data_IF_993403747197
#
_entry.id   IF_993403747197
#
_cell.length_a   1.000
_cell.length_b   1.000
_cell.length_c   1.000
_cell.angle_alpha   90.00
_cell.angle_beta   90.00
_cell.angle_gamma   90.00
#
_symmetry.space_group_name_H-M   'P 1'
#
loop_
_entity.id
_entity.type
_entity.pdbx_description
1 polymer ?
#
# COMPACT_ATOMS: atom_id res chain seq x y z
N UNK A 1 10.50 -11.97 17.64
CA UNK A 1 10.13 -12.33 16.41
C UNK A 1 10.67 -12.52 15.11
N UNK A 2 11.92 -12.44 15.29
CA UNK A 2 12.89 -13.13 13.89
C UNK A 2 12.96 -14.78 14.48
N UNK A 3 13.17 -15.07 15.96
CA UNK A 3 13.39 -16.50 16.33
C UNK A 3 12.38 -17.30 15.75
N UNK A 4 11.19 -16.71 16.00
CA UNK A 4 10.17 -17.62 15.26
C UNK A 4 10.38 -18.28 13.80
N UNK A 5 10.50 -17.40 12.97
CA UNK A 5 10.66 -16.80 11.22
C UNK A 5 11.79 -18.10 11.21
N UNK A 6 12.69 -18.78 12.16
CA UNK A 6 13.93 -19.76 11.64
C UNK A 6 13.69 -21.36 11.83
N UNK A 7 12.73 -21.85 12.83
CA UNK A 7 12.51 -23.12 13.14
C UNK A 7 11.05 -23.18 11.67
N UNK A 8 10.27 -21.94 11.30
CA UNK A 8 10.00 -22.68 9.85
C UNK A 8 10.85 -22.34 8.74
N UNK A 9 11.74 -23.30 7.46
CA UNK A 9 12.00 -23.04 6.41
C UNK A 9 11.41 -22.06 5.75
N UNK A 10 10.91 -20.78 5.91
CA UNK A 10 10.12 -20.10 5.15
C UNK A 10 10.91 -18.63 4.53
N UNK A 11 11.36 -19.30 3.05
CA UNK A 11 12.06 -18.28 3.30
C UNK A 11 11.21 -16.66 2.94
N UNK A 12 11.88 -15.84 3.06
CA UNK A 12 10.51 -14.28 2.40
C UNK A 12 10.55 -14.41 1.12
N UNK A 13 11.57 -14.98 0.52
CA UNK A 13 11.70 -15.25 -0.78
C UNK A 13 10.31 -16.19 -1.54
N UNK A 14 9.84 -17.04 -0.54
CA UNK A 14 9.17 -17.92 -0.93
C UNK A 14 7.85 -17.74 -1.97
N UNK A 15 7.77 -17.75 -3.34
CA UNK A 15 6.83 -17.76 -3.86
C UNK A 15 5.21 -17.90 -3.28
N UNK A 16 5.17 -19.22 -2.56
CA UNK A 16 3.76 -19.74 -1.93
C UNK A 16 3.19 -18.43 -1.04
N UNK A 17 4.51 -18.01 -0.09
CA UNK A 17 3.94 -16.73 1.06
C UNK A 17 3.50 -15.74 0.10
N UNK A 18 3.93 -15.75 -0.44
CA UNK A 18 2.31 -14.52 -1.03
C UNK A 18 1.24 -14.79 -1.84
N UNK A 19 0.54 -15.96 -2.32
CA UNK A 19 -0.44 -16.88 -2.64
C UNK A 19 -1.24 -17.18 -1.26
N UNK A 20 -0.41 -17.60 -0.19
CA UNK A 20 -0.92 -17.85 0.87
C UNK A 20 -1.71 -16.49 1.40
N UNK A 21 -0.89 -15.77 1.77
CA UNK A 21 -1.16 -14.35 2.07
C UNK A 21 -2.17 -13.48 1.36
N UNK A 22 -1.84 -13.38 -0.10
CA UNK A 22 -2.92 -12.67 -1.04
C UNK A 22 -4.58 -13.54 -0.87
N UNK A 23 -4.36 -14.95 -0.41
CA UNK A 23 -5.66 -15.80 -0.39
C UNK A 23 -6.62 -15.17 0.77
N UNK A 24 -5.45 -15.17 2.30
CA UNK A 24 -5.63 -14.89 3.72
C UNK A 24 -6.42 -13.47 3.03
N UNK A 25 -5.98 -12.56 2.92
CA UNK A 25 -6.48 -11.02 2.43
C UNK A 25 -7.81 -11.15 1.55
N UNK A 26 -8.28 -12.09 0.61
CA UNK A 26 -9.40 -11.95 -0.19
C UNK A 26 -10.20 -13.14 0.74
N UNK A 27 -9.81 -14.00 1.73
CA UNK A 27 -10.57 -14.15 2.93
C UNK A 27 -11.16 -13.53 3.83
N UNK A 28 -10.30 -12.81 4.56
CA UNK A 28 -11.00 -11.76 5.04
C UNK A 28 -11.71 -10.54 4.69
N UNK A 29 -11.53 -10.63 3.42
CA UNK A 29 -12.30 -9.23 2.79
C UNK A 29 -13.61 -10.19 2.26
N UNK A 30 -13.30 -11.26 1.84
CA UNK A 30 -14.91 -12.27 2.16
C UNK A 30 -15.58 -11.97 3.26
N UNK A 31 -15.19 -12.58 4.50
CA UNK A 31 -15.59 -12.29 5.48
C UNK A 31 -16.48 -11.22 6.09
N UNK A 32 -15.37 -9.78 6.23
CA UNK A 32 -15.93 -8.68 6.25
C UNK A 32 -17.15 -8.06 5.39
N UNK A 33 -17.39 -8.37 4.21
CA UNK A 33 -18.47 -8.40 3.30
C UNK A 33 -19.13 -8.83 4.12
N UNK A 34 -19.15 -10.29 4.46
CA UNK A 34 -20.63 -11.35 4.76
C UNK A 34 -21.20 -10.43 6.04
N UNK A 35 -19.76 -10.01 7.11
CA UNK A 35 -20.28 -9.65 8.58
C UNK A 35 -21.37 -8.34 8.08
N UNK A 36 -20.84 -7.21 7.38
CA UNK A 36 -21.26 -6.55 6.86
C UNK A 36 -21.92 -5.74 5.74
N UNK A 37 -23.69 -5.80 6.05
CA UNK A 37 -24.70 -5.84 5.20
C UNK A 37 -24.66 -4.58 4.39
N UNK A 38 -23.66 -3.50 5.06
CA UNK A 38 -23.61 -2.09 3.82
C UNK A 38 -22.90 -2.00 3.38
N UNK A 39 -21.81 -3.12 2.96
CA UNK A 39 -21.54 -3.55 1.60
C UNK A 39 -22.46 -4.49 0.38
N UNK A 40 -23.70 -5.15 1.01
CA UNK A 40 -24.45 -5.79 0.47
C UNK A 40 -25.80 -5.21 -0.08
N UNK A 41 -25.52 -3.99 0.14
CA UNK A 41 -26.92 -3.07 -0.19
C UNK A 41 -26.80 -3.32 -1.80
N UNK A 42 -28.25 -3.32 -2.11
CA UNK A 42 -29.13 -3.72 -3.21
C UNK A 42 -28.53 -2.48 -4.72
N UNK A 43 -27.44 -2.84 -5.20
CA UNK A 43 -26.98 -1.47 -5.86
C UNK A 43 -27.98 -1.27 -7.17
N UNK A 44 -28.88 -0.77 -6.63
CA UNK A 44 -30.07 -0.49 -7.92
C UNK A 44 -29.39 1.00 -8.77
N UNK A 45 -27.99 1.06 -8.67
CA UNK A 45 -27.45 2.35 -9.89
C UNK A 45 -26.43 2.09 -10.43
N UNK A 46 -26.99 1.71 -11.41
CA UNK A 46 -25.93 1.50 -12.60
C UNK A 46 -24.01 1.40 -12.47
N UNK A 47 -23.43 0.76 -11.65
CA UNK A 47 -21.97 0.90 -11.83
C UNK A 47 -21.52 -0.20 -12.51
N UNK A 48 -21.25 0.31 -13.62
CA UNK A 48 -21.00 -0.12 -14.82
C UNK A 48 -19.49 -0.91 -15.00
N UNK A 49 -18.51 -0.46 -13.63
CA UNK A 49 -17.49 -1.04 -13.58
C UNK A 49 -17.13 -1.75 -12.35
N UNK A 50 -17.48 -2.45 -11.28
CA UNK A 50 -17.53 -2.82 -10.01
C UNK A 50 -16.27 -3.71 -10.14
N UNK A 51 -16.09 -4.99 -11.06
CA UNK A 51 -15.26 -5.91 -10.89
C UNK A 51 -14.05 -5.01 -11.53
N UNK A 52 -13.86 -4.18 -12.50
CA UNK A 52 -12.41 -3.35 -12.36
C UNK A 52 -12.49 -2.46 -11.02
N UNK A 53 -12.92 -1.77 -10.43
CA UNK A 53 -12.99 -1.44 -8.76
C UNK A 53 -12.55 -2.29 -7.70
N UNK A 54 -12.47 -3.74 -8.23
CA UNK A 54 -12.57 -4.76 -6.88
C UNK A 54 -10.41 -5.05 -7.80
N UNK A 55 -10.73 -5.16 -8.79
CA UNK A 55 -8.96 -5.88 -9.48
C UNK A 55 -8.24 -4.41 -9.11
N UNK A 56 -8.73 -3.57 -9.26
CA UNK A 56 -7.44 -2.03 -8.37
C UNK A 56 -7.09 -2.77 -7.22
N UNK A 57 -8.27 -3.21 -6.11
CA UNK A 57 -7.94 -3.49 -4.62
C UNK A 57 -6.85 -4.86 -5.22
N UNK A 58 -7.15 -5.46 -5.95
CA UNK A 58 -5.77 -7.01 -6.09
C UNK A 58 -5.02 -6.51 -6.46
N UNK A 59 -4.74 -5.61 -7.65
CA UNK A 59 -3.33 -5.07 -8.01
C UNK A 59 -2.53 -4.21 -6.69
N UNK A 60 -3.72 -3.65 -5.82
CA UNK A 60 -2.44 -2.75 -4.74
C UNK A 60 -1.96 -3.68 -3.70
N UNK A 61 -2.79 -5.18 -3.19
CA UNK A 61 -2.02 -6.39 -2.99
C UNK A 61 -0.48 -6.23 -3.55
N UNK A 62 -0.51 -6.37 -4.77
CA UNK A 62 0.94 -6.76 -5.38
C UNK A 62 1.96 -5.74 -5.01
N UNK A 63 1.49 -4.06 -5.74
CA UNK A 63 2.34 -3.21 -5.09
C UNK A 63 2.68 -3.42 -3.39
N UNK A 64 1.87 -3.73 -2.63
CA UNK A 64 1.87 -3.97 -1.12
C UNK A 64 3.23 -4.83 -1.02
N UNK A 65 3.20 -6.14 -1.46
CA UNK A 65 4.23 -7.03 -1.25
C UNK A 65 5.62 -6.73 -1.91
N UNK A 66 5.54 -6.26 -3.17
CA UNK A 66 6.76 -5.68 -3.89
C UNK A 66 7.63 -4.28 -2.60
N UNK A 67 6.51 -3.60 -2.19
CA UNK A 67 7.72 -2.56 -1.25
C UNK A 67 7.79 -3.15 -0.29
N UNK A 68 6.90 -4.37 0.51
CA UNK A 68 6.91 -4.94 2.21
C UNK A 68 8.41 -5.89 1.97
N UNK A 69 8.55 -6.30 0.71
CA UNK A 69 9.79 -7.50 0.51
C UNK A 69 11.32 -6.15 0.59
N UNK A 70 11.23 -5.32 -0.57
CA UNK A 70 12.25 -4.28 -0.47
C UNK A 70 12.11 -3.97 1.22
N UNK A 71 11.60 -3.32 1.93
CA UNK A 71 11.56 -2.79 3.11
C UNK A 71 12.56 -3.95 4.39
N UNK A 72 12.04 -5.44 4.29
CA UNK A 72 12.27 -6.55 4.56
C UNK A 72 13.90 -6.39 4.41
N UNK A 73 13.98 -6.99 3.05
CA UNK A 73 15.80 -6.62 2.00
C UNK A 73 16.33 -5.34 3.11
N UNK A 74 15.99 -4.21 3.08
CA UNK A 74 16.84 -3.06 3.44
C UNK A 74 16.46 -3.13 5.43
N UNK A 75 15.95 -3.75 5.76
CA UNK A 75 16.00 -3.67 7.43
C UNK A 75 17.23 -4.67 7.45
N UNK A 76 17.04 -5.89 6.67
CA UNK A 76 17.88 -6.85 6.83
C UNK A 76 19.41 -6.68 6.45
N UNK A 77 19.93 -6.00 5.14
CA UNK A 77 20.73 -5.79 4.38
C UNK A 77 21.67 -4.22 4.99
N UNK A 78 20.36 -3.90 5.54
CA UNK A 78 21.00 -2.10 5.03
C UNK A 78 20.74 -1.35 3.89
N UNK A 79 20.73 -2.31 2.90
CA UNK A 79 20.79 -1.67 1.33
C UNK A 79 19.31 -1.28 0.44
N UNK A 80 18.98 -0.28 -0.09
CA UNK A 80 17.86 0.29 -0.53
C UNK A 80 17.71 -0.34 -2.30
N UNK A 81 17.92 -1.82 -2.63
CA UNK A 81 17.80 -2.57 -3.60
C UNK A 81 16.69 -3.28 -3.95
N UNK A 82 16.39 -3.23 -5.18
CA UNK A 82 15.42 -4.35 -5.95
C UNK A 82 15.40 -5.46 -5.47
N UNK A 83 14.26 -6.25 -5.17
CA UNK A 83 14.33 -7.64 -4.91
C UNK A 83 15.21 -8.92 -6.42
N UNK A 84 16.30 -9.66 -5.17
CA UNK A 84 16.75 -10.34 -6.31
C UNK A 84 15.98 -11.17 -6.96
N UNK A 85 14.47 -11.84 -6.78
CA UNK A 85 13.21 -12.27 -7.39
C UNK A 85 13.49 -11.35 -8.48
N UNK A 86 12.91 -12.17 -9.69
CA UNK A 86 11.98 -11.45 -10.79
C UNK A 86 10.28 -11.91 -10.52
N UNK A 87 10.39 -12.72 -9.80
CA UNK A 87 8.77 -12.58 -9.90
C UNK A 87 8.08 -11.29 -8.99
N UNK A 88 8.85 -11.55 -8.23
CA UNK A 88 8.67 -9.90 -6.72
C UNK A 88 9.04 -8.55 -7.78
N UNK A 89 9.89 -8.36 -8.64
CA UNK A 89 9.96 -7.34 -9.52
C UNK A 89 9.02 -7.19 -10.40
N UNK A 90 8.62 -7.77 -11.38
CA UNK A 90 7.81 -7.92 -12.35
C UNK A 90 6.44 -8.14 -11.64
N UNK A 91 5.93 -8.70 -10.32
CA UNK A 91 4.69 -7.99 -9.58
C UNK A 91 4.21 -7.03 -9.43
N UNK A 92 5.49 -6.08 -8.69
CA UNK A 92 5.64 -5.07 -8.49
C UNK A 92 5.31 -3.63 -9.95
N UNK A 93 6.27 -3.91 -10.92
CA UNK A 93 5.89 -3.05 -12.24
C UNK A 93 4.78 -3.70 -12.87
N UNK A 94 4.29 -4.65 -12.99
CA UNK A 94 2.77 -4.91 -13.95
C UNK A 94 2.00 -4.31 -12.57
N UNK A 95 1.76 -4.79 -11.68
CA UNK A 95 0.61 -4.07 -10.52
C UNK A 95 0.35 -2.81 -10.82
N UNK A 96 1.73 -2.10 -11.02
CA UNK A 96 1.56 -0.59 -11.05
C UNK A 96 1.32 -0.05 -12.22
N UNK A 97 1.76 -0.63 -13.36
CA UNK A 97 1.47 -0.49 -14.58
C UNK A 97 -0.43 -0.61 -15.23
N UNK A 98 -0.76 -1.80 -14.53
CA UNK A 98 -2.10 -2.59 -14.35
C UNK A 98 -2.80 -1.66 -14.23
N UNK A 99 -2.52 -1.36 -12.62
CA UNK A 99 -3.23 -0.22 -11.72
C UNK A 99 -3.63 1.39 -12.52
N UNK A 100 -2.51 1.60 -13.13
CA UNK A 100 -2.47 3.17 -13.90
C UNK A 100 -3.77 2.97 -15.15
N UNK A 101 -3.25 1.89 -15.52
CA UNK A 101 -3.77 1.54 -17.00
C UNK A 101 -5.29 1.82 -16.86
N UNK A 102 -5.67 1.09 -15.52
CA UNK A 102 -7.17 0.72 -15.25
C UNK A 102 -8.01 2.19 -15.21
N UNK A 103 -7.17 2.81 -13.95
CA UNK A 103 -7.50 4.47 -13.58
C UNK A 103 -7.45 5.21 -14.74
N UNK A 104 -6.76 5.22 -15.80
CA UNK A 104 -7.00 6.20 -16.67
C UNK A 104 -8.00 5.73 -17.75
N UNK A 105 -8.06 4.38 -18.16
CA UNK A 105 -9.55 3.98 -18.32
C UNK A 105 -11.01 4.67 -17.77
N UNK A 106 -11.00 4.04 -16.67
CA UNK A 106 -12.19 4.76 -16.03
C UNK A 106 -12.14 6.35 -15.62
N UNK A 107 -11.15 6.93 -15.90
CA UNK A 107 -11.14 8.75 -16.58
C UNK A 107 -11.76 8.91 -17.36
N UNK A 108 -10.69 8.33 -17.96
CA UNK A 108 -11.42 8.65 -19.56
C UNK A 108 -12.98 8.38 -19.99
N UNK A 109 -13.63 7.06 -19.47
CA UNK A 109 -14.88 6.84 -19.99
C UNK A 109 -15.73 7.92 -19.41
N UNK A 110 -15.47 8.10 -18.04
CA UNK A 110 -16.18 9.41 -17.63
C UNK A 110 -16.20 10.81 -18.13
N UNK A 111 -14.80 11.21 -18.84
CA UNK A 111 -14.61 12.21 -19.56
C UNK A 111 -15.69 12.24 -20.97
N UNK A 112 -15.51 10.74 -21.98
CA UNK A 112 -16.58 10.71 -22.62
C UNK A 112 -18.23 10.34 -22.49
N UNK A 113 -18.36 10.28 -21.05
CA UNK A 113 -19.99 10.06 -20.87
C UNK A 113 -20.59 11.10 -20.45
N UNK A 114 -19.27 12.47 -20.41
CA UNK A 114 -20.38 13.83 -19.90
C UNK A 114 -20.42 14.69 -21.10
N UNK A 115 -21.39 14.81 -21.28
CA UNK A 115 -21.69 14.73 -22.69
C UNK A 115 -21.75 16.81 -22.31
N UNK A 116 -22.20 17.04 -21.12
CA UNK A 116 -22.57 18.66 -21.06
C UNK A 116 -21.62 19.14 -20.46
N UNK A 117 -20.22 18.73 -20.51
CA UNK A 117 -19.21 19.49 -19.90
C UNK A 117 -18.77 18.69 -18.91
N UNK A 118 -17.49 18.78 -17.89
CA UNK A 118 -16.86 17.93 -17.09
C UNK A 118 -16.74 18.85 -15.85
N UNK A 119 -17.91 18.54 -14.80
CA UNK A 119 -17.87 19.34 -13.67
C UNK A 119 -16.19 18.70 -12.58
N UNK A 120 -14.95 19.61 -13.14
CA UNK A 120 -13.75 19.11 -12.42
C UNK A 120 -14.09 19.41 -11.33
N UNK A 121 -14.63 20.35 -10.61
CA UNK A 121 -14.86 20.67 -8.89
C UNK A 121 -15.70 19.31 -8.38
N UNK A 122 -16.21 19.01 -8.78
CA UNK A 122 -17.04 17.43 -8.33
C UNK A 122 -15.52 16.56 -8.51
N UNK A 123 -15.18 16.09 -9.39
CA UNK A 123 -13.79 15.69 -9.50
C UNK A 123 -12.90 15.47 -8.71
N UNK A 124 -12.41 16.32 -8.35
CA UNK A 124 -10.85 16.37 -7.53
C UNK A 124 -11.46 17.05 -5.75
N UNK A 125 -12.32 17.41 -6.04
CA UNK A 125 -13.62 17.33 -4.39
C UNK A 125 -13.45 15.91 -3.74
N UNK A 126 -13.71 14.75 -5.01
CA UNK A 126 -14.51 13.72 -4.66
C UNK A 126 -12.63 12.95 -4.09
N UNK A 127 -11.74 13.52 -4.84
CA UNK A 127 -10.60 12.30 -4.90
C UNK A 127 -9.57 13.16 -3.39
N UNK A 128 -9.85 14.00 -3.46
CA UNK A 128 -9.23 14.94 -1.80
C UNK A 128 -9.97 14.48 -0.64
N UNK A 129 -11.46 14.68 -0.47
CA UNK A 129 -12.01 13.87 0.59
C UNK A 129 -11.43 12.56 0.91
N UNK A 130 -11.32 11.33 -0.11
CA UNK A 130 -11.15 10.17 0.07
C UNK A 130 -9.61 9.85 0.29
N UNK A 131 -8.73 11.04 -0.20
CA UNK A 131 -7.29 10.39 0.29
C UNK A 131 -7.05 11.23 1.58
N UNK A 132 -7.21 12.60 2.08
CA UNK A 132 -7.08 13.58 2.95
C UNK A 132 -6.97 12.93 4.25
N UNK A 133 -8.73 12.07 4.61
CA UNK A 133 -8.58 11.45 6.01
C UNK A 133 -7.39 10.43 6.16
N UNK A 134 -7.50 9.21 5.14
CA UNK A 134 -6.19 8.67 5.67
C UNK A 134 -4.98 9.01 5.55
N UNK A 135 -4.51 10.25 4.88
CA UNK A 135 -3.53 10.80 4.57
C UNK A 135 -2.94 11.67 6.03
N UNK A 136 -4.26 12.25 6.59
CA UNK A 136 -4.03 12.68 8.11
C UNK A 136 -3.80 11.87 9.04
N UNK A 137 -4.32 11.13 9.29
CA UNK A 137 -4.28 9.77 10.04
C UNK A 137 -2.51 8.93 9.87
N UNK A 138 -2.38 8.90 8.79
CA UNK A 138 -1.17 8.35 8.44
C UNK A 138 0.24 9.40 9.02
N UNK A 139 -0.19 10.92 9.07
CA UNK A 139 0.94 11.35 9.26
C UNK A 139 0.98 11.58 10.78
N UNK A 140 -0.59 11.92 11.48
CA UNK A 140 -0.36 11.62 12.87
C UNK A 140 -0.04 10.54 13.76
N UNK A 141 0.05 9.90 12.86
CA UNK A 141 0.83 8.25 13.28
C UNK A 141 2.74 8.32 13.37
N UNK A 142 2.79 8.79 12.55
CA UNK A 142 4.53 9.01 12.05
C UNK A 142 4.89 9.96 12.75
N UNK A 143 4.39 10.86 13.54
CA UNK A 143 4.32 11.89 14.37
C UNK A 143 4.30 11.60 15.44
N UNK A 144 3.59 10.82 15.85
CA UNK A 144 3.04 9.79 17.43
C UNK A 144 4.63 9.16 17.56
N UNK A 145 4.27 8.36 16.92
CA UNK A 145 5.31 7.12 16.52
C UNK A 145 6.90 7.70 17.18
N UNK A 146 7.09 9.01 16.43
CA UNK A 146 9.00 9.54 16.72
C UNK A 146 8.74 10.37 17.56
N UNK A 147 7.70 10.91 17.80
CA UNK A 147 7.64 11.60 19.48
C UNK A 147 7.66 10.58 20.67
N UNK A 148 7.46 9.49 20.44
CA UNK A 148 7.76 8.47 21.24
C UNK A 148 9.03 7.93 21.69
N UNK A 149 9.59 7.28 20.94
CA UNK A 149 10.68 7.16 20.05
C UNK A 149 12.07 8.34 20.84
N UNK A 150 11.90 9.44 20.40
CA UNK A 150 12.66 10.53 20.67
C UNK A 150 12.28 10.35 22.41
N UNK A 151 11.46 10.72 23.08
CA UNK A 151 10.80 10.18 24.52
C UNK A 151 11.47 9.58 25.34
N UNK A 152 11.80 8.11 24.48
CA UNK A 152 12.49 7.19 25.38
C UNK A 152 13.76 7.18 25.42
N UNK A 153 14.67 7.62 24.12
CA UNK A 153 15.75 7.82 24.18
C UNK A 153 16.17 9.04 24.53
N UNK A 154 15.64 9.88 25.31
CA UNK A 154 15.98 11.65 25.87
C UNK A 154 16.82 12.14 24.63
N UNK A 155 16.32 12.05 23.40
CA UNK A 155 16.87 12.36 22.39
C UNK A 155 16.36 13.85 21.58
N UNK A 156 16.73 14.55 21.68
CA UNK A 156 16.07 15.88 21.05
C UNK A 156 15.56 15.43 19.44
N UNK A 157 14.12 15.54 19.23
CA UNK A 157 13.13 15.29 18.28
C UNK A 157 14.14 15.93 16.75
N UNK A 158 14.61 16.68 16.80
CA UNK A 158 15.67 17.21 15.34
C UNK A 158 16.57 16.33 15.24
N UNK A 159 17.24 15.50 16.08
CA UNK A 159 18.14 14.32 16.10
C UNK A 159 17.39 13.31 15.50
N UNK A 160 16.45 12.57 15.69
CA UNK A 160 15.23 11.70 15.28
C UNK A 160 15.30 11.94 14.01
N UNK A 161 14.57 13.04 13.83
CA UNK A 161 14.80 13.74 12.27
C UNK A 161 16.02 13.33 11.38
N UNK A 162 17.07 13.65 11.99
CA UNK A 162 18.50 14.13 11.04
C UNK A 162 18.80 12.14 11.37
N UNK A 163 18.70 11.16 12.16
CA UNK A 163 19.11 10.39 12.09
C UNK A 163 18.17 9.38 11.17
N UNK A 164 16.93 9.69 10.79
CA UNK A 164 15.93 9.28 9.92
C UNK A 164 16.31 9.44 8.85
N UNK A 165 16.47 10.82 8.42
CA UNK A 165 16.97 11.46 7.09
C UNK A 165 18.51 10.68 6.71
N UNK A 166 18.93 10.69 7.49
CA UNK A 166 20.75 9.81 7.67
C UNK A 166 20.49 8.79 7.18
N UNK A 167 19.31 7.82 7.69
CA UNK A 167 18.87 6.60 7.29
C UNK A 167 18.38 6.15 5.37
N UNK A 168 17.52 7.17 5.23
CA UNK A 168 17.09 7.37 4.21
C UNK A 168 18.06 7.74 3.21
N UNK A 169 19.10 8.22 3.31
CA UNK A 169 20.31 8.54 2.32
C UNK A 169 21.02 7.68 1.88
N UNK A 170 20.79 6.83 3.03
CA UNK A 170 21.75 5.58 2.93
C UNK A 170 23.06 5.31 4.04
N UNK A 171 23.66 6.82 4.60
CA UNK A 171 24.61 6.90 5.44
C UNK A 171 24.71 6.42 6.71
N UNK A 172 24.74 5.08 6.93
CA UNK A 172 24.93 4.61 7.92
C UNK A 172 25.83 4.90 9.28
N UNK A 173 25.23 5.27 10.13
CA UNK A 173 26.42 5.84 11.23
C UNK A 173 26.79 4.89 11.82
N UNK A 174 28.42 4.65 11.42
CA UNK A 174 29.63 3.92 11.95
C UNK A 174 29.65 4.22 13.73
N UNK A 175 29.15 3.25 14.11
CA UNK A 175 29.28 2.77 15.46
C UNK A 175 30.63 3.28 16.00
#
# INVERSE_FOLDING_TARGET
MAVILNNMNISPNSIPMYFALSALFLFLAAVIQRLNQFYSLPQHKTFKHVAIDGLRGFLALGVFFHHSLINYNYIATGVWTTPNSRFYTMLGQLSVGLFFAITAFLFWSKVLDSRDGINWKTLYVSRVRRIMPMYLVSVVIVIVFTLVLAYSENVALFSTVESFVGMCQGNHPKK
#
